data_IF_652972789546
#
_entry.id   IF_652972789546
#
_cell.length_a   1.000
_cell.length_b   1.000
_cell.length_c   1.000
_cell.angle_alpha   90.00
_cell.angle_beta   90.00
_cell.angle_gamma   90.00
#
_symmetry.space_group_name_H-M   'P 1'
#
loop_
_entity.id
_entity.type
_entity.pdbx_description
1 polymer ?
#
# COMPACT_ATOMS: atom_id res chain seq x y z
N UNK A 1 31.99 -4.47 46.54
CA UNK A 1 32.18 -6.32 46.64
C UNK A 1 32.02 -6.27 45.05
N UNK A 2 32.22 -5.91 43.64
CA UNK A 2 31.51 -5.98 42.40
C UNK A 2 32.43 -7.50 41.95
N UNK A 3 31.81 -8.49 41.68
CA UNK A 3 32.03 -9.52 40.81
C UNK A 3 32.08 -9.47 39.24
N UNK A 4 33.24 -9.88 38.59
CA UNK A 4 33.35 -9.41 37.27
C UNK A 4 32.84 -10.38 36.08
N UNK A 5 32.68 -9.60 35.36
CA UNK A 5 33.08 -10.42 33.73
C UNK A 5 31.97 -11.47 33.00
N UNK A 6 31.65 -11.32 31.87
CA UNK A 6 32.29 -10.71 30.54
C UNK A 6 31.01 -10.54 29.39
N UNK A 7 31.17 -9.37 28.85
CA UNK A 7 30.78 -8.48 27.91
C UNK A 7 30.47 -9.39 26.33
N UNK A 8 29.33 -9.14 25.82
CA UNK A 8 29.27 -9.44 24.40
C UNK A 8 29.80 -9.28 23.00
N UNK A 9 30.33 -10.21 22.43
CA UNK A 9 31.46 -10.15 21.11
C UNK A 9 30.08 -9.54 20.05
N UNK A 10 30.45 -8.15 19.84
CA UNK A 10 29.85 -7.47 18.46
C UNK A 10 31.13 -7.91 17.30
N UNK A 11 30.75 -9.12 16.59
CA UNK A 11 31.66 -9.44 15.25
C UNK A 11 31.47 -8.34 14.33
N UNK A 12 31.98 -7.02 14.35
CA UNK A 12 31.84 -6.14 12.99
C UNK A 12 33.01 -7.09 11.97
N UNK A 13 32.24 -7.57 10.12
CA UNK A 13 32.78 -7.51 9.63
C UNK A 13 34.07 -6.51 9.24
N UNK A 14 35.38 -6.71 9.20
CA UNK A 14 36.28 -6.01 8.81
C UNK A 14 37.18 -6.90 8.08
N UNK A 15 36.70 -6.41 6.73
CA UNK A 15 37.58 -6.80 5.55
C UNK A 15 39.10 -6.70 5.52
N UNK A 16 40.61 -7.15 6.09
CA UNK A 16 41.82 -6.16 6.47
C UNK A 16 42.25 -7.25 5.05
N UNK A 17 43.13 -6.58 4.30
CA UNK A 17 43.78 -6.91 3.00
C UNK A 17 45.21 -7.22 4.02
N UNK A 18 45.59 -8.60 4.05
CA UNK A 18 46.75 -8.85 4.94
C UNK A 18 48.21 -8.32 4.28
N UNK A 19 49.04 -7.84 4.33
CA UNK A 19 49.84 -7.56 4.29
C UNK A 19 51.24 -7.95 5.15
N UNK A 20 51.51 -9.34 5.25
CA UNK A 20 52.76 -9.32 6.46
C UNK A 20 54.08 -8.85 5.29
N UNK A 21 54.96 -8.50 5.82
CA UNK A 21 55.73 -8.63 7.21
C UNK A 21 56.86 -7.31 7.24
N UNK A 22 57.41 -7.48 8.33
CA UNK A 22 58.49 -6.89 8.90
C UNK A 22 58.97 -6.00 9.14
N UNK A 23 59.68 -5.32 10.56
CA UNK A 23 60.59 -4.04 10.77
C UNK A 23 61.82 -4.47 10.49
N UNK A 24 62.56 -3.21 9.52
CA UNK A 24 63.86 -2.91 10.62
C UNK A 24 64.36 -1.76 9.67
N UNK A 25 64.78 -0.01 10.11
CA UNK A 25 64.93 1.05 9.60
C UNK A 25 66.45 1.14 8.74
N UNK A 26 66.42 2.12 7.85
CA UNK A 26 67.49 2.94 7.69
C UNK A 26 67.80 3.59 6.02
N UNK A 27 67.42 4.85 6.24
CA UNK A 27 67.86 6.19 5.24
C UNK A 27 67.63 5.86 3.83
N UNK A 28 66.94 5.76 3.21
CA UNK A 28 66.79 7.08 1.94
C UNK A 28 68.31 8.14 0.89
N UNK A 29 68.55 7.52 0.25
CA UNK A 29 67.98 8.38 -1.53
C UNK A 29 68.85 7.50 -2.44
N UNK A 30 68.24 7.60 -3.82
CA UNK A 30 68.59 8.86 -5.02
C UNK A 30 69.10 7.27 -6.03
N UNK A 31 67.50 7.58 -7.05
CA UNK A 31 67.84 7.11 -8.82
C UNK A 31 68.31 5.61 -9.01
N UNK A 32 67.52 5.35 -10.17
CA UNK A 32 67.78 5.10 -11.41
C UNK A 32 67.89 3.32 -11.17
N UNK A 33 67.15 2.40 -10.54
CA UNK A 33 66.60 1.10 -11.91
C UNK A 33 65.80 0.56 -12.47
N UNK A 34 65.10 0.86 -13.49
CA UNK A 34 63.74 -0.55 -14.28
C UNK A 34 63.23 -1.10 -12.80
N UNK A 35 62.46 -1.09 -12.09
CA UNK A 35 61.52 -2.14 -11.41
C UNK A 35 60.36 -2.64 -12.16
N UNK A 36 60.20 -3.67 -12.67
CA UNK A 36 59.54 -4.72 -13.29
C UNK A 36 58.03 -4.49 -12.30
N UNK A 37 56.84 -3.48 -12.69
CA UNK A 37 55.81 -3.54 -12.00
C UNK A 37 55.39 -5.08 -12.22
N UNK A 38 55.42 -5.87 -11.21
CA UNK A 38 54.89 -6.46 -10.85
C UNK A 38 53.58 -6.97 -10.72
N UNK A 39 52.61 -7.12 -11.96
CA UNK A 39 51.21 -7.17 -12.09
C UNK A 39 50.56 -8.12 -10.56
N UNK A 40 50.32 -7.68 -9.54
CA UNK A 40 49.41 -8.43 -9.00
C UNK A 40 48.31 -9.22 -9.52
N UNK A 41 48.48 -10.27 -9.59
CA UNK A 41 47.04 -10.94 -10.51
C UNK A 41 46.06 -10.77 -9.47
N UNK A 42 44.47 -10.34 -10.23
CA UNK A 42 43.54 -10.57 -9.43
C UNK A 42 43.08 -11.67 -9.28
N UNK A 43 42.55 -12.57 -8.17
CA UNK A 43 41.73 -13.76 -8.30
C UNK A 43 40.55 -13.16 -7.46
N UNK A 44 39.36 -14.51 -7.51
CA UNK A 44 38.18 -14.42 -7.26
C UNK A 44 38.16 -15.93 -6.35
N UNK A 45 37.68 -15.86 -5.01
CA UNK A 45 37.63 -17.26 -4.30
C UNK A 45 35.92 -17.35 -4.16
N UNK A 46 34.98 -18.45 -4.52
CA UNK A 46 33.90 -18.66 -3.97
C UNK A 46 33.96 -18.98 -2.55
N UNK A 47 33.29 -18.80 -1.78
CA UNK A 47 33.07 -19.14 -0.74
C UNK A 47 32.40 -20.67 -0.43
N UNK A 48 32.40 -21.43 0.81
CA UNK A 48 32.00 -22.96 0.68
C UNK A 48 32.24 -23.84 -0.45
N UNK A 49 33.07 -23.37 -1.26
CA UNK A 49 33.98 -24.40 -2.10
C UNK A 49 35.08 -25.02 -2.78
N UNK A 50 35.18 -26.33 -2.87
CA UNK A 50 37.06 -26.12 -2.92
C UNK A 50 37.16 -25.88 -4.27
N UNK A 51 36.90 -25.45 -4.83
CA UNK A 51 36.82 -24.72 -6.16
C UNK A 51 38.47 -23.47 -5.94
N UNK A 52 39.91 -23.77 -7.02
CA UNK A 52 40.51 -22.88 -7.21
C UNK A 52 40.40 -21.74 -7.02
N UNK A 53 41.11 -20.72 -6.61
CA UNK A 53 40.57 -19.17 -7.17
C UNK A 53 41.14 -19.27 -8.43
N UNK A 54 39.79 -18.37 -8.92
CA UNK A 54 39.75 -17.64 -9.91
C UNK A 54 40.50 -16.49 -10.43
N UNK A 55 41.47 -16.80 -11.36
CA UNK A 55 42.54 -15.68 -11.73
C UNK A 55 41.75 -14.89 -12.61
N UNK A 56 41.82 -13.32 -12.88
CA UNK A 56 40.90 -12.43 -13.19
C UNK A 56 42.09 -11.19 -14.79
N UNK A 57 41.78 -11.37 -15.19
CA UNK A 57 42.23 -10.40 -16.24
C UNK A 57 40.88 -9.15 -16.47
N UNK A 58 41.83 -7.83 -16.38
CA UNK A 58 41.00 -6.62 -16.84
C UNK A 58 40.72 -5.73 -15.29
N UNK A 59 39.43 -4.81 -15.62
CA UNK A 59 38.51 -4.29 -14.36
C UNK A 59 37.20 -5.13 -13.92
N UNK A 60 37.20 -5.57 -12.48
CA UNK A 60 36.07 -6.17 -11.86
C UNK A 60 35.09 -5.18 -11.46
N UNK A 61 33.75 -5.27 -11.90
CA UNK A 61 32.72 -4.47 -11.56
C UNK A 61 31.75 -4.63 -11.29
N UNK A 62 30.85 -4.28 -10.06
CA UNK A 62 30.30 -4.73 -9.39
C UNK A 62 29.11 -3.69 -9.21
N UNK A 63 27.62 -4.01 -9.90
CA UNK A 63 26.95 -3.06 -10.40
C UNK A 63 25.86 -2.79 -8.84
N UNK A 64 24.74 -2.21 -8.97
CA UNK A 64 23.79 -1.65 -7.87
C UNK A 64 23.40 -2.94 -7.57
N UNK A 65 23.14 -4.04 -8.30
CA UNK A 65 22.04 -5.57 -7.78
C UNK A 65 23.20 -6.50 -7.38
N UNK A 66 24.42 -6.13 -7.09
CA UNK A 66 25.13 -6.76 -6.34
C UNK A 66 26.35 -8.30 -7.28
N UNK A 67 25.36 -7.20 -8.71
CA UNK A 67 26.32 -8.75 -9.60
C UNK A 67 27.47 -8.26 -10.27
N UNK A 68 28.62 -9.80 -9.94
CA UNK A 68 30.01 -9.03 -10.99
C UNK A 68 30.03 -9.19 -11.90
N UNK A 69 30.94 -8.34 -12.47
CA UNK A 69 30.85 -8.70 -13.94
C UNK A 69 32.41 -8.59 -13.97
N UNK A 70 33.58 -9.63 -14.29
CA UNK A 70 35.05 -9.73 -14.65
C UNK A 70 35.08 -10.64 -15.68
N UNK A 71 36.54 -10.12 -16.16
CA UNK A 71 37.17 -11.17 -17.68
C UNK A 71 38.08 -11.94 -16.72
N UNK A 72 38.02 -13.92 -17.02
CA UNK A 72 38.76 -14.43 -16.62
C UNK A 72 40.07 -15.00 -17.27
N UNK A 73 41.05 -15.31 -16.47
CA UNK A 73 42.27 -15.90 -17.75
C UNK A 73 42.12 -17.17 -17.66
N UNK A 74 42.72 -17.96 -18.65
CA UNK A 74 43.19 -18.73 -18.78
C UNK A 74 42.30 -20.41 -18.99
N UNK A 75 42.70 -21.42 -18.78
CA UNK A 75 41.79 -22.63 -18.76
C UNK A 75 41.02 -23.13 -17.72
N UNK A 76 41.09 -22.15 -16.64
CA UNK A 76 40.40 -22.32 -15.19
C UNK A 76 38.86 -21.21 -15.92
N UNK A 77 38.65 -20.63 -17.04
CA UNK A 77 37.23 -20.65 -17.12
C UNK A 77 36.55 -21.29 -17.65
N UNK A 78 37.04 -22.30 -18.43
CA UNK A 78 36.60 -23.40 -19.78
C UNK A 78 35.11 -24.22 -18.87
N UNK A 79 35.19 -24.12 -17.51
CA UNK A 79 34.78 -25.20 -15.95
C UNK A 79 33.77 -24.18 -16.04
N UNK A 80 33.55 -22.67 -15.06
CA UNK A 80 32.71 -22.20 -15.30
C UNK A 80 32.09 -21.96 -15.93
N UNK A 81 30.81 -22.73 -15.58
CA UNK A 81 29.05 -22.36 -16.33
C UNK A 81 28.98 -23.78 -16.78
N UNK A 82 29.59 -24.83 -16.37
CA UNK A 82 29.20 -26.43 -16.30
C UNK A 82 29.18 -27.14 -15.40
N UNK A 83 27.96 -26.60 -14.80
CA UNK A 83 27.22 -27.14 -13.94
C UNK A 83 26.06 -28.44 -14.72
N UNK A 84 26.09 -29.46 -14.27
CA UNK A 84 25.27 -30.58 -14.56
C UNK A 84 23.80 -30.63 -13.84
N UNK A 85 23.85 -29.65 -12.89
CA UNK A 85 23.16 -29.58 -11.73
C UNK A 85 21.46 -28.28 -11.73
N UNK A 86 21.18 -28.76 -11.11
CA UNK A 86 19.94 -28.01 -11.09
C UNK A 86 19.89 -26.31 -10.31
N UNK A 87 19.72 -25.13 -10.98
CA UNK A 87 19.84 -24.17 -10.58
C UNK A 87 19.03 -23.75 -9.76
N UNK A 88 20.10 -23.06 -8.64
CA UNK A 88 18.32 -22.32 -7.67
C UNK A 88 17.23 -22.00 -8.07
N UNK A 89 16.25 -21.74 -7.72
CA UNK A 89 14.66 -21.48 -8.12
C UNK A 89 13.78 -20.48 -6.81
N UNK A 90 13.04 -19.35 -7.29
CA UNK A 90 12.49 -18.79 -6.30
C UNK A 90 11.24 -18.42 -6.91
N UNK A 91 10.00 -19.17 -5.70
CA UNK A 91 8.30 -18.47 -6.37
C UNK A 91 7.85 -17.39 -5.59
N UNK A 92 7.53 -16.44 -5.73
CA UNK A 92 6.57 -15.40 -4.95
C UNK A 92 5.63 -15.77 -5.20
N UNK A 93 4.18 -15.06 -3.86
CA UNK A 93 2.63 -15.10 -4.43
C UNK A 93 2.27 -14.74 -5.55
N UNK A 94 1.14 -15.50 -6.09
CA UNK A 94 0.56 -14.74 -7.65
C UNK A 94 -0.21 -13.38 -7.27
N UNK A 95 -0.07 -12.45 -7.82
CA UNK A 95 -0.77 -11.22 -8.01
C UNK A 95 -0.86 -10.15 -6.79
N UNK A 96 -0.98 -9.02 -6.45
CA UNK A 96 -0.50 -7.72 -5.82
C UNK A 96 -0.93 -8.06 -4.16
N UNK A 97 0.23 -8.00 -3.38
CA UNK A 97 0.31 -8.43 -2.32
C UNK A 97 -0.61 -6.84 -1.46
N UNK A 98 -1.14 -6.73 -1.04
CA UNK A 98 -1.68 -5.23 -0.61
C UNK A 98 -1.82 -5.12 1.19
N UNK A 99 -1.16 -4.20 1.88
CA UNK A 99 -0.44 -3.42 3.08
C UNK A 99 -0.73 -1.79 3.38
N UNK A 100 -0.45 -1.80 4.37
CA UNK A 100 -0.87 -0.27 5.11
C UNK A 100 0.24 0.19 5.29
N UNK A 101 0.95 1.25 4.79
CA UNK A 101 2.33 1.69 5.44
C UNK A 101 2.33 2.51 7.16
N UNK A 102 2.98 1.43 7.57
CA UNK A 102 3.63 0.90 8.99
C UNK A 102 3.15 -0.51 9.31
N UNK A 103 2.18 -0.99 8.48
CA UNK A 103 2.64 -2.65 9.15
C UNK A 103 3.60 -3.92 8.13
N UNK A 104 4.11 -4.30 8.90
CA UNK A 104 4.91 -5.50 8.44
C UNK A 104 4.41 -6.28 7.56
N UNK A 105 4.51 -6.26 6.41
CA UNK A 105 4.14 -6.89 5.12
C UNK A 105 4.83 -8.22 5.53
N UNK A 106 3.92 -9.84 5.39
CA UNK A 106 4.14 -11.04 5.34
C UNK A 106 4.69 -11.51 3.47
N UNK A 107 5.52 -11.70 2.88
CA UNK A 107 5.32 -12.46 1.39
C UNK A 107 6.13 -13.64 1.66
N UNK A 108 5.13 -14.81 1.39
CA UNK A 108 5.41 -16.02 1.31
C UNK A 108 6.38 -16.20 0.54
N UNK A 109 7.82 -16.47 0.44
CA UNK A 109 8.32 -17.35 -0.37
C UNK A 109 8.66 -19.05 -0.72
N UNK A 110 8.83 -19.30 -1.73
CA UNK A 110 9.39 -20.59 -2.27
C UNK A 110 10.50 -20.85 -3.14
N UNK A 111 11.79 -21.82 -2.09
CA UNK A 111 12.38 -21.15 -2.92
C UNK A 111 13.07 -23.33 -2.85
N UNK A 112 13.66 -23.69 -4.11
CA UNK A 112 14.13 -25.03 -4.67
C UNK A 112 15.28 -25.10 -5.43
N UNK A 113 16.04 -25.99 -4.92
CA UNK A 113 17.17 -26.93 -5.12
C UNK A 113 18.64 -25.86 -4.00
N UNK A 114 18.41 -25.90 -2.80
CA UNK A 114 18.86 -25.70 -2.11
C UNK A 114 19.74 -24.41 -2.40
N UNK A 115 19.47 -23.18 -1.71
CA UNK A 115 20.32 -21.65 -2.54
C UNK A 115 21.40 -21.74 -1.75
N UNK A 116 22.32 -21.29 -2.12
CA UNK A 116 23.30 -20.23 -1.24
C UNK A 116 23.11 -19.12 -0.62
N UNK A 117 22.27 -18.75 -1.58
CA UNK A 117 21.87 -16.75 -1.14
C UNK A 117 20.80 -16.90 -1.77
N UNK A 118 19.85 -15.72 -1.86
CA UNK A 118 18.88 -15.06 -2.05
C UNK A 118 18.90 -13.44 -1.73
N UNK A 119 18.88 -13.20 -2.88
CA UNK A 119 18.84 -11.48 -2.68
C UNK A 119 17.72 -11.19 -3.31
N UNK A 120 17.02 -9.95 -2.58
CA UNK A 120 15.89 -9.05 -2.34
C UNK A 120 16.20 -7.74 -3.33
N UNK A 121 15.47 -7.30 -4.10
CA UNK A 121 15.19 -5.98 -4.62
C UNK A 121 14.12 -5.41 -4.83
N UNK A 122 14.13 -4.11 -4.96
CA UNK A 122 12.67 -3.44 -5.01
C UNK A 122 12.44 -2.61 -5.58
N UNK A 123 11.61 -1.84 -6.49
CA UNK A 123 11.35 -0.75 -6.75
C UNK A 123 10.06 -0.07 -6.86
N UNK A 124 10.10 0.98 -6.15
CA UNK A 124 10.82 1.71 -5.85
C UNK A 124 11.53 1.37 -4.65
N UNK A 125 13.04 1.38 -4.47
CA UNK A 125 13.74 0.99 -3.36
C UNK A 125 13.84 2.10 -2.37
N UNK A 126 13.30 3.42 -2.05
CA UNK A 126 13.51 3.83 -1.08
C UNK A 126 12.18 3.55 -0.75
N UNK A 127 12.50 3.44 0.85
CA UNK A 127 11.34 3.47 1.83
C UNK A 127 10.89 1.77 2.33
N UNK A 128 11.54 0.71 1.10
CA UNK A 128 11.31 -0.51 1.71
C UNK A 128 12.58 -0.88 2.34
N UNK A 129 12.20 -1.84 3.76
CA UNK A 129 13.25 -2.39 4.57
C UNK A 129 12.87 -3.52 5.07
N UNK A 130 13.78 -4.66 5.19
CA UNK A 130 13.45 -5.98 5.41
C UNK A 130 13.80 -7.02 4.21
N UNK A 131 13.45 -6.34 2.88
CA UNK A 131 13.45 -6.92 1.82
C UNK A 131 14.91 -6.71 0.70
N UNK A 132 15.38 -5.53 0.56
CA UNK A 132 16.54 -5.19 -0.09
C UNK A 132 17.74 -5.70 0.37
N UNK A 133 18.64 -5.82 -0.46
CA UNK A 133 20.13 -6.56 -0.21
C UNK A 133 19.95 -7.13 1.22
N UNK A 134 19.07 -8.32 1.63
CA UNK A 134 19.01 -9.31 2.75
C UNK A 134 19.10 -10.57 1.94
N UNK A 135 19.62 -11.08 3.15
CA UNK A 135 19.76 -12.71 2.35
C UNK A 135 19.03 -13.29 2.57
N UNK A 136 18.06 -13.74 1.60
CA UNK A 136 16.38 -14.40 2.25
C UNK A 136 16.60 -16.17 2.79
N UNK A 137 17.72 -16.28 3.09
CA UNK A 137 18.52 -17.65 3.05
C UNK A 137 17.63 -18.84 3.82
N UNK A 138 16.47 -18.55 4.79
CA UNK A 138 16.05 -19.56 5.70
C UNK A 138 14.56 -20.58 4.83
N UNK A 139 14.97 -20.20 3.96
CA UNK A 139 14.79 -21.36 2.66
C UNK A 139 13.28 -22.54 2.78
N UNK A 140 11.95 -21.38 2.33
CA UNK A 140 10.56 -21.43 2.14
C UNK A 140 10.17 -20.89 3.34
N UNK A 141 9.35 -20.08 3.40
CA UNK A 141 8.66 -19.63 4.29
C UNK A 141 8.16 -18.09 3.96
N UNK A 142 8.58 -17.10 5.43
CA UNK A 142 7.79 -15.53 5.28
C UNK A 142 8.96 -14.49 5.50
N UNK A 143 9.22 -13.29 4.39
CA UNK A 143 9.95 -12.68 4.51
C UNK A 143 8.97 -11.61 5.17
N UNK A 144 10.08 -10.59 6.21
CA UNK A 144 8.94 -9.55 6.87
C UNK A 144 9.30 -8.22 5.82
N UNK A 145 8.89 -7.94 5.56
CA UNK A 145 9.18 -5.90 4.73
C UNK A 145 8.24 -5.33 4.78
N UNK A 146 8.86 -3.91 5.54
CA UNK A 146 8.07 -2.71 5.82
C UNK A 146 8.04 -1.68 4.96
N UNK A 147 7.04 -1.03 5.02
CA UNK A 147 7.09 0.06 3.68
C UNK A 147 6.90 1.45 4.60
N UNK A 148 7.72 2.31 4.30
CA UNK A 148 7.61 4.05 4.93
C UNK A 148 7.10 4.92 3.70
N UNK A 149 6.59 4.23 3.18
CA UNK A 149 5.96 5.36 2.24
C UNK A 149 4.79 4.52 1.15
N UNK A 150 3.86 5.08 1.22
CA UNK A 150 2.59 4.80 0.07
C UNK A 150 2.57 4.91 -1.38
N UNK A 151 2.01 3.46 -2.21
CA UNK A 151 2.01 3.20 -3.43
C UNK A 151 2.17 2.01 -3.82
N UNK A 152 2.67 1.83 -5.27
CA UNK A 152 3.18 0.19 -6.02
C UNK A 152 4.37 0.04 -5.68
N UNK A 153 4.83 -1.17 -5.05
CA UNK A 153 6.12 -1.46 -5.29
C UNK A 153 6.45 -2.69 -6.04
N UNK A 154 7.38 -3.16 -6.52
CA UNK A 154 7.47 -4.18 -7.29
C UNK A 154 8.62 -5.34 -6.33
N UNK A 155 8.32 -6.12 -5.35
CA UNK A 155 9.34 -6.54 -4.75
C UNK A 155 9.92 -7.59 -5.37
N UNK A 156 11.02 -7.68 -6.10
CA UNK A 156 12.28 -9.05 -6.95
C UNK A 156 12.79 -9.93 -5.65
N UNK A 157 12.87 -11.22 -6.62
CA UNK A 157 13.52 -12.09 -5.35
C UNK A 157 14.61 -12.76 -6.36
N UNK A 158 15.84 -13.01 -6.24
CA UNK A 158 16.31 -13.90 -6.72
C UNK A 158 17.30 -14.70 -6.18
N UNK A 159 17.88 -16.06 -6.31
CA UNK A 159 18.54 -16.79 -5.65
C UNK A 159 19.21 -17.52 -6.47
N UNK A 160 20.78 -18.02 -5.87
CA UNK A 160 21.74 -18.70 -6.71
C UNK A 160 22.00 -19.84 -5.73
N UNK A 161 22.23 -21.13 -6.25
CA UNK A 161 23.42 -22.11 -5.90
C UNK A 161 24.72 -22.06 -6.09
N UNK A 162 25.46 -23.53 -6.56
CA UNK A 162 26.91 -23.65 -7.35
C UNK A 162 26.22 -23.93 -8.28
N UNK A 163 25.65 -24.23 -8.96
CA UNK A 163 24.96 -24.03 -10.15
C UNK A 163 24.25 -23.42 -11.20
N UNK A 164 24.51 -21.82 -9.84
CA UNK A 164 23.57 -20.53 -10.52
C UNK A 164 22.53 -20.22 -10.48
N UNK A 165 21.29 -19.75 -11.03
CA UNK A 165 20.28 -19.21 -11.36
C UNK A 165 18.97 -19.68 -11.89
N UNK A 166 18.02 -19.55 -11.59
CA UNK A 166 16.86 -20.36 -12.76
C UNK A 166 16.22 -18.82 -13.23
N UNK A 167 15.95 -17.82 -12.35
CA UNK A 167 15.99 -16.46 -12.75
C UNK A 167 14.98 -16.17 -11.59
N UNK A 168 14.88 -14.87 -12.10
CA UNK A 168 14.10 -13.63 -10.81
C UNK A 168 12.84 -14.11 -11.09
N UNK A 169 11.94 -13.59 -9.51
CA UNK A 169 10.46 -14.01 -9.73
C UNK A 169 10.26 -12.47 -8.93
N UNK A 170 9.03 -11.80 -9.62
CA UNK A 170 8.36 -10.51 -8.59
C UNK A 170 6.91 -10.52 -8.31
N UNK A 171 6.76 -9.64 -7.32
CA UNK A 171 5.34 -9.66 -6.66
C UNK A 171 5.02 -8.32 -6.76
N UNK A 172 4.09 -7.72 -6.95
CA UNK A 172 3.38 -6.39 -6.74
C UNK A 172 3.13 -6.31 -5.22
N UNK A 173 3.16 -5.23 -4.50
CA UNK A 173 2.96 -4.53 -3.30
C UNK A 173 2.11 -3.46 -3.44
N UNK A 174 0.74 -3.21 -3.25
CA UNK A 174 0.35 -2.23 -3.10
C UNK A 174 0.11 -1.59 -1.66
N UNK A 175 0.80 -0.58 -1.07
CA UNK A 175 0.79 0.14 0.44
C UNK A 175 0.10 1.39 0.22
N UNK A 176 -1.25 1.24 0.89
CA UNK A 176 -2.41 2.31 1.22
C UNK A 176 -1.73 2.96 2.13
N UNK A 177 -1.99 4.01 2.16
CA UNK A 177 -2.22 5.39 3.64
C UNK A 177 -2.75 4.56 4.77
N UNK A 178 -1.83 3.96 5.92
CA UNK A 178 -2.51 3.47 6.98
C UNK A 178 -3.31 4.59 8.25
N UNK A 179 -3.38 5.20 7.22
CA UNK A 179 -4.29 7.07 7.67
C UNK A 179 -5.39 6.72 7.83
N UNK A 180 -6.23 5.86 7.31
CA UNK A 180 -7.95 6.15 8.04
C UNK A 180 -7.99 6.81 9.47
N UNK A 181 -8.74 8.04 9.42
CA UNK A 181 -8.93 8.90 10.62
C UNK A 181 -8.08 8.76 11.99
N UNK A 182 -7.66 9.27 12.83
CA UNK A 182 -7.08 8.73 13.92
C UNK A 182 -8.13 8.48 14.72
N UNK A 183 -7.71 7.90 16.26
CA UNK A 183 -8.79 7.44 17.13
C UNK A 183 -9.84 7.99 17.02
N UNK A 184 -10.22 8.87 17.31
CA UNK A 184 -11.59 9.46 17.07
C UNK A 184 -12.09 10.04 15.51
N UNK A 185 -13.34 9.81 15.36
CA UNK A 185 -13.99 10.75 14.10
C UNK A 185 -13.87 12.22 13.94
N UNK A 186 -12.86 13.02 13.36
CA UNK A 186 -12.62 14.09 13.38
C UNK A 186 -12.96 14.56 11.93
N UNK A 187 -14.36 15.29 11.77
CA UNK A 187 -14.36 15.56 10.55
C UNK A 187 -13.73 17.11 9.31
N UNK A 188 -12.85 17.50 10.05
CA UNK A 188 -12.08 18.56 10.26
C UNK A 188 -10.46 18.03 9.94
N UNK A 189 -10.68 16.51 10.43
CA UNK A 189 -8.87 16.42 9.67
C UNK A 189 -9.74 15.21 8.59
N UNK A 190 -9.08 15.93 7.40
CA UNK A 190 -8.67 14.74 6.14
C UNK A 190 -7.52 14.45 5.34
N UNK A 191 -7.04 13.26 5.31
CA UNK A 191 -5.98 12.62 4.67
C UNK A 191 -6.86 11.60 3.18
N UNK A 192 -6.35 12.14 1.98
CA UNK A 192 -6.40 11.29 1.10
C UNK A 192 -5.46 11.43 0.05
N UNK A 193 -4.74 10.46 -0.24
CA UNK A 193 -3.71 9.91 -1.01
C UNK A 193 -2.39 10.92 -0.93
N UNK A 194 -1.96 10.31 0.66
CA UNK A 194 -1.08 10.94 1.46
C UNK A 194 -1.28 12.51 1.45
N UNK A 195 -2.33 13.15 1.43
CA UNK A 195 -2.56 14.24 1.27
C UNK A 195 -3.44 15.11 2.35
N UNK A 196 -2.83 16.03 3.70
CA UNK A 196 -3.49 16.43 4.90
C UNK A 196 -4.20 17.57 4.56
N UNK A 197 -5.40 17.71 4.03
CA UNK A 197 -6.64 19.21 3.99
C UNK A 197 -6.82 19.50 4.95
N UNK A 198 -5.59 20.43 5.43
CA UNK A 198 -5.97 21.61 6.07
C UNK A 198 -5.10 22.68 5.37
N UNK A 199 -6.34 23.72 5.82
CA UNK A 199 -5.84 25.26 5.12
C UNK A 199 -5.26 25.59 4.00
N UNK A 200 -5.85 25.99 3.20
CA UNK A 200 -5.89 27.10 1.89
C UNK A 200 -5.26 26.60 0.44
N UNK A 201 -4.71 25.71 0.48
CA UNK A 201 -4.49 25.56 -1.10
C UNK A 201 -4.69 24.21 -1.44
N UNK A 202 -6.21 23.58 -1.93
CA UNK A 202 -6.35 22.50 -2.42
C UNK A 202 -6.05 21.82 -3.66
N UNK A 203 -4.90 20.92 -4.02
CA UNK A 203 -5.21 20.63 -5.52
C UNK A 203 -6.52 20.25 -6.02
N UNK A 204 -6.22 20.52 -7.95
CA UNK A 204 -7.41 20.47 -8.31
C UNK A 204 -8.22 19.35 -8.61
N UNK A 205 -9.57 19.12 -8.22
CA UNK A 205 -10.29 17.56 -8.07
C UNK A 205 -10.69 17.85 -6.47
N UNK A 206 -9.93 17.86 -5.85
CA UNK A 206 -10.05 18.74 -4.57
C UNK A 206 -10.89 19.70 -4.08
N UNK A 207 -11.43 20.36 -5.34
CA UNK A 207 -12.57 21.37 -4.87
C UNK A 207 -13.71 20.89 -4.30
N UNK A 208 -14.40 19.34 -4.17
CA UNK A 208 -15.37 18.91 -4.08
C UNK A 208 -15.00 17.78 -2.79
N UNK A 209 -14.80 18.38 -1.88
CA UNK A 209 -14.53 17.79 -0.31
C UNK A 209 -14.88 18.62 0.43
N UNK A 210 -16.04 18.61 1.22
CA UNK A 210 -16.38 20.42 1.46
C UNK A 210 -16.22 21.50 1.14
N UNK A 211 -16.93 21.05 -0.50
CA UNK A 211 -17.34 22.16 -1.29
C UNK A 211 -17.82 23.66 -0.23
N UNK A 212 -17.54 24.74 -0.61
CA UNK A 212 -17.48 25.96 -0.42
C UNK A 212 -19.17 26.49 -1.00
N UNK A 213 -20.25 26.95 0.03
CA UNK A 213 -21.45 27.05 -0.09
C UNK A 213 -22.17 25.76 0.14
N UNK A 214 -21.46 24.55 0.57
CA UNK A 214 -22.36 23.43 0.55
C UNK A 214 -22.71 23.31 2.24
N UNK A 215 -23.86 22.87 2.90
CA UNK A 215 -24.49 22.66 4.15
C UNK A 215 -23.98 20.94 4.54
N UNK A 216 -22.88 20.76 5.11
CA UNK A 216 -22.79 19.26 5.69
C UNK A 216 -23.41 18.86 6.92
N UNK A 217 -24.41 18.24 6.78
CA UNK A 217 -25.17 17.52 8.35
C UNK A 217 -24.34 15.91 8.45
N UNK A 218 -23.41 16.28 9.91
CA UNK A 218 -22.77 15.72 10.69
C UNK A 218 -23.40 14.41 11.32
N UNK A 219 -24.25 13.10 11.41
CA UNK A 219 -24.88 12.66 11.65
C UNK A 219 -24.62 11.22 12.30
N UNK A 220 -24.53 10.92 13.72
CA UNK A 220 -24.15 9.43 13.67
C UNK A 220 -25.04 8.24 13.14
N UNK A 221 -24.06 6.93 13.31
CA UNK A 221 -25.10 5.99 12.78
C UNK A 221 -26.39 5.91 13.09
N UNK A 222 -26.51 5.82 14.55
CA UNK A 222 -27.87 5.63 15.07
C UNK A 222 -28.85 6.65 14.74
N UNK A 223 -28.27 7.86 14.83
CA UNK A 223 -29.48 9.31 13.63
C UNK A 223 -29.73 8.69 12.90
N UNK A 224 -28.90 7.80 12.36
CA UNK A 224 -29.68 7.57 10.29
C UNK A 224 -30.75 6.89 10.19
N UNK A 225 -30.02 5.69 11.39
CA UNK A 225 -30.32 4.07 10.67
C UNK A 225 -31.50 3.79 12.15
N UNK A 226 -32.58 4.91 12.36
CA UNK A 226 -33.53 4.81 13.33
C UNK A 226 -32.82 4.00 14.84
N UNK A 227 -32.11 4.73 15.73
CA UNK A 227 -31.19 3.92 16.86
C UNK A 227 -30.70 3.31 16.63
N UNK A 228 -29.92 2.45 15.80
CA UNK A 228 -29.54 1.04 15.90
C UNK A 228 -27.82 1.17 15.87
N UNK A 229 -26.88 0.77 16.43
CA UNK A 229 -25.77 1.04 16.46
C UNK A 229 -25.34 0.33 15.47
N UNK A 230 -23.64 0.84 14.89
CA UNK A 230 -23.11 0.29 13.94
C UNK A 230 -22.87 -1.15 14.43
N UNK A 231 -22.67 -2.01 13.39
CA UNK A 231 -22.91 -3.68 13.59
C UNK A 231 -24.21 -4.12 14.19
N UNK A 232 -24.80 -3.60 14.18
CA UNK A 232 -26.12 -4.65 13.95
C UNK A 232 -26.75 -4.67 13.19
N UNK A 233 -27.80 -5.42 13.07
CA UNK A 233 -27.84 -5.87 11.57
C UNK A 233 -29.50 -4.76 11.58
N UNK A 234 -29.34 -3.81 10.09
CA UNK A 234 -29.79 -3.08 9.61
C UNK A 234 -31.19 -3.84 8.84
N UNK A 235 -32.21 -3.52 8.32
CA UNK A 235 -33.28 -4.49 7.57
C UNK A 235 -34.39 -3.69 7.54
N UNK A 236 -34.45 -2.57 7.66
CA UNK A 236 -35.61 -1.35 7.45
C UNK A 236 -35.22 -0.45 6.43
N UNK A 237 -35.82 0.24 5.41
CA UNK A 237 -35.43 1.06 4.78
C UNK A 237 -35.46 2.53 5.64
N UNK A 238 -34.51 3.40 5.52
CA UNK A 238 -34.16 4.58 7.01
C UNK A 238 -34.27 5.42 5.86
N UNK A 239 -35.14 6.35 5.70
CA UNK A 239 -35.46 7.55 4.71
C UNK A 239 -34.39 8.32 5.33
N UNK A 240 -33.27 8.62 4.20
CA UNK A 240 -32.21 9.70 4.43
C UNK A 240 -32.08 11.02 3.07
N UNK A 241 -32.08 11.61 4.02
CA UNK A 241 -32.11 13.09 2.67
C UNK A 241 -32.53 14.52 3.84
N UNK A 242 -33.29 14.93 3.16
CA UNK A 242 -34.29 16.01 3.82
C UNK A 242 -34.62 15.62 5.15
N UNK A 243 -35.54 14.68 5.08
CA UNK A 243 -36.34 14.55 6.43
C UNK A 243 -35.23 14.08 7.38
N UNK A 244 -34.24 13.27 7.22
CA UNK A 244 -33.50 12.72 8.43
C UNK A 244 -32.74 13.92 8.93
N UNK A 245 -32.51 15.22 7.90
CA UNK A 245 -31.90 16.47 8.92
C UNK A 245 -33.05 17.76 8.85
N UNK A 246 -34.25 17.13 8.88
CA UNK A 246 -34.86 18.47 9.28
C UNK A 246 -36.21 18.88 7.91
N UNK A 247 -36.43 19.90 8.24
CA UNK A 247 -37.18 20.38 6.52
C UNK A 247 -35.87 20.96 5.73
N UNK A 248 -34.72 20.57 5.73
CA UNK A 248 -33.53 21.63 4.84
C UNK A 248 -34.05 21.05 3.29
N UNK A 249 -33.51 22.11 2.21
CA UNK A 249 -33.91 22.04 1.36
C UNK A 249 -32.55 21.02 0.83
N UNK A 250 -32.77 20.37 -0.15
CA UNK A 250 -31.62 19.32 -0.59
C UNK A 250 -30.51 19.49 -1.26
N UNK A 251 -31.02 20.94 -2.11
CA UNK A 251 -30.10 21.63 -2.66
C UNK A 251 -28.90 22.05 -1.59
N UNK A 252 -27.39 22.09 -2.13
CA UNK A 252 -26.57 21.97 -1.65
C UNK A 252 -26.00 21.72 -0.25
N UNK A 253 -26.46 20.43 0.20
CA UNK A 253 -26.84 19.71 1.45
C UNK A 253 -25.87 18.57 1.13
N UNK A 254 -24.92 18.02 1.99
CA UNK A 254 -24.85 16.52 2.13
C UNK A 254 -24.52 15.80 3.66
N UNK A 255 -25.23 14.44 3.70
CA UNK A 255 -24.89 13.61 4.96
C UNK A 255 -24.09 13.44 5.06
N UNK A 256 -22.92 13.38 5.96
CA UNK A 256 -21.88 12.24 6.34
C UNK A 256 -22.38 11.79 7.91
N UNK A 257 -21.85 10.33 7.87
CA UNK A 257 -22.28 9.36 8.98
C UNK A 257 -20.87 8.86 8.89
N UNK A 258 -19.65 8.89 10.19
CA UNK A 258 -18.53 8.64 10.36
C UNK A 258 -19.16 7.00 11.23
N UNK A 259 -18.28 5.65 10.39
CA UNK A 259 -18.22 4.34 10.84
C UNK A 259 -16.87 3.66 10.99
N UNK A 260 -16.83 2.70 11.65
CA UNK A 260 -15.38 2.13 11.40
C UNK A 260 -15.47 0.95 11.22
N UNK A 261 -15.26 -0.01 10.52
CA UNK A 261 -15.75 -1.31 9.42
C UNK A 261 -14.86 -2.45 10.19
N UNK A 262 -15.15 -3.55 10.29
CA UNK A 262 -15.24 -4.41 11.45
C UNK A 262 -13.93 -5.59 10.45
N UNK A 263 -13.49 -6.16 10.91
CA UNK A 263 -12.24 -6.74 10.32
C UNK A 263 -12.82 -8.14 9.56
N UNK A 264 -13.06 -8.70 8.17
CA UNK A 264 -13.39 -9.57 8.14
C UNK A 264 -14.51 -9.38 7.11
N UNK A 265 -15.47 -8.28 7.30
CA UNK A 265 -16.99 -8.14 7.47
C UNK A 265 -17.43 -7.55 5.73
N UNK A 266 -18.19 -7.95 4.76
CA UNK A 266 -18.22 -7.24 3.79
C UNK A 266 -19.83 -6.50 4.33
N UNK A 267 -19.72 -5.20 3.57
CA UNK A 267 -20.67 -4.38 3.74
C UNK A 267 -21.68 -3.85 2.53
N UNK A 268 -22.55 -3.94 2.06
CA UNK A 268 -23.79 -3.97 0.97
C UNK A 268 -24.61 -2.80 0.90
N UNK A 269 -24.27 -1.20 1.18
CA UNK A 269 -25.12 -0.62 1.32
C UNK A 269 -26.17 -0.31 0.01
N UNK A 270 -27.46 -0.68 0.65
CA UNK A 270 -28.59 -0.50 -0.70
C UNK A 270 -29.25 0.66 -0.32
N UNK A 271 -29.67 1.21 -1.61
CA UNK A 271 -30.91 2.11 -1.68
C UNK A 271 -31.44 2.54 -2.81
N UNK A 272 -33.20 3.04 -2.54
CA UNK A 272 -34.19 2.85 -3.30
C UNK A 272 -34.94 3.82 -3.64
N UNK A 273 -35.50 4.16 -4.29
CA UNK A 273 -36.59 5.69 -4.02
C UNK A 273 -37.46 5.39 -2.77
N UNK A 274 -37.74 6.76 -2.16
CA UNK A 274 -38.32 7.19 -1.03
C UNK A 274 -39.87 6.49 -0.73
N UNK A 275 -40.03 5.42 0.09
CA UNK A 275 -41.56 4.64 0.20
C UNK A 275 -42.03 5.77 1.87
N UNK A 276 -43.16 4.95 1.97
CA UNK A 276 -43.51 5.40 3.31
C UNK A 276 -42.97 4.63 4.22
N UNK A 277 -42.32 4.71 5.54
CA UNK A 277 -41.47 3.81 6.24
C UNK A 277 -42.88 3.73 8.02
N UNK A 278 -43.77 3.15 8.35
CA UNK A 278 -44.36 3.59 9.31
C UNK A 278 -43.66 3.12 10.43
N UNK A 279 -42.68 2.18 11.08
CA UNK A 279 -41.67 2.24 11.99
C UNK A 279 -40.53 3.38 11.90
N UNK A 280 -40.57 4.70 11.37
CA UNK A 280 -39.57 5.40 11.28
C UNK A 280 -40.93 6.81 11.50
N UNK A 281 -42.06 6.53 11.32
CA UNK A 281 -42.88 7.60 11.42
C UNK A 281 -43.06 8.06 10.20
N UNK A 282 -42.53 7.95 9.12
CA UNK A 282 -42.73 8.18 7.82
C UNK A 282 -43.45 7.92 6.75
N UNK A 283 -44.39 9.09 6.57
CA UNK A 283 -45.74 8.63 5.61
C UNK A 283 -45.75 9.51 4.67
N UNK A 284 -45.10 10.42 4.04
CA UNK A 284 -45.00 11.62 2.78
C UNK A 284 -43.93 11.22 2.29
N UNK A 285 -43.75 10.76 1.22
CA UNK A 285 -42.31 10.10 0.74
C UNK A 285 -41.79 11.38 -0.69
N UNK A 286 -40.80 11.72 -0.14
CA UNK A 286 -40.35 12.93 -1.42
C UNK A 286 -39.41 12.19 -1.88
N UNK A 287 -39.37 11.88 -3.07
CA UNK A 287 -38.15 10.75 -3.73
C UNK A 287 -37.45 11.88 -4.66
N UNK A 288 -36.07 10.95 -4.87
CA UNK A 288 -34.81 11.46 -4.88
C UNK A 288 -35.24 10.97 -6.32
N UNK A 289 -34.56 11.41 -7.76
CA UNK A 289 -34.99 10.64 -8.98
C UNK A 289 -32.48 10.11 -8.87
N UNK A 290 -32.08 10.53 -8.02
CA UNK A 290 -30.53 9.90 -7.75
C UNK A 290 -30.21 10.39 -6.77
N UNK A 291 -29.00 9.55 -6.20
CA UNK A 291 -28.39 9.44 -5.02
C UNK A 291 -26.96 9.53 -5.41
N UNK A 292 -25.92 10.27 -4.67
CA UNK A 292 -24.75 9.94 -4.64
C UNK A 292 -24.53 9.50 -3.65
N UNK A 293 -23.80 8.81 -3.67
CA UNK A 293 -23.23 7.83 -2.56
C UNK A 293 -21.75 7.77 -2.20
N UNK A 294 -20.82 7.92 -1.22
CA UNK A 294 -19.26 7.88 -1.52
C UNK A 294 -18.75 7.33 0.20
N UNK A 295 -18.19 6.52 0.02
CA UNK A 295 -17.41 5.67 1.27
C UNK A 295 -15.47 6.80 1.16
N UNK A 296 -14.97 7.12 1.86
CA UNK A 296 -13.97 7.49 2.36
C UNK A 296 -13.30 8.11 3.36
N UNK A 297 -12.24 8.54 3.57
CA UNK A 297 -11.22 8.90 4.85
C UNK A 297 -11.81 10.37 5.35
N UNK A 298 -12.87 10.60 4.57
CA UNK A 298 -12.90 12.68 5.00
C UNK A 298 -14.52 12.44 4.51
N UNK A 299 -15.45 13.32 5.77
CA UNK A 299 -16.10 13.81 5.39
C UNK A 299 -16.22 14.78 4.24
N UNK A 300 -17.30 14.65 3.65
CA UNK A 300 -18.34 15.13 2.88
C UNK A 300 -17.57 15.40 1.53
N UNK A 301 -16.74 14.57 1.43
CA UNK A 301 -16.13 13.86 -0.41
C UNK A 301 -17.13 13.57 -1.34
N UNK A 302 -17.51 14.41 -2.03
CA UNK A 302 -18.71 15.00 -2.73
C UNK A 302 -17.91 14.73 -4.39
N UNK A 303 -16.35 14.55 -4.90
CA UNK A 303 -16.02 14.65 -5.44
C UNK A 303 -16.81 13.70 -6.40
N UNK A 304 -16.98 13.25 -8.00
CA UNK A 304 -17.54 13.07 -8.82
C UNK A 304 -16.85 11.44 -9.05
N UNK A 305 -17.83 10.25 -9.22
CA UNK A 305 -17.16 8.90 -9.67
C UNK A 305 -16.48 9.07 -11.28
N UNK A 306 -15.02 8.79 -11.06
CA UNK A 306 -14.10 8.33 -12.03
C UNK A 306 -13.94 7.37 -12.69
N UNK A 307 -15.00 6.53 -13.64
CA UNK A 307 -14.57 5.04 -13.75
C UNK A 307 -13.12 4.63 -14.44
N UNK A 308 -12.63 5.48 -14.97
CA UNK A 308 -11.48 5.48 -15.66
C UNK A 308 -10.14 5.50 -14.25
N UNK A 309 -10.28 6.08 -13.30
CA UNK A 309 -9.53 6.44 -12.27
C UNK A 309 -9.16 5.00 -11.87
N UNK A 310 -7.68 5.34 -11.52
CA UNK A 310 -7.10 4.30 -10.64
C UNK A 310 -7.24 4.48 -8.75
N UNK A 311 -7.77 5.61 -8.85
CA UNK A 311 -8.42 6.13 -6.90
C UNK A 311 -9.28 5.00 -7.00
N UNK A 312 -9.40 4.30 -5.51
CA UNK A 312 -10.62 3.74 -5.31
C UNK A 312 -11.50 4.52 -4.98
N UNK A 313 -11.64 5.74 -4.16
CA UNK A 313 -11.76 6.74 -3.70
C UNK A 313 -12.69 7.10 -4.57
N UNK A 314 -12.23 7.48 -5.62
CA UNK A 314 -13.24 8.10 -7.26
C UNK A 314 -14.18 7.01 -8.06
N UNK A 315 -13.32 5.64 -7.51
CA UNK A 315 -14.02 4.67 -8.55
C UNK A 315 -15.12 3.59 -8.05
N UNK A 316 -14.30 2.70 -7.07
CA UNK A 316 -15.07 1.39 -6.34
C UNK A 316 -15.46 2.38 -5.01
N UNK A 317 -15.48 3.01 -4.22
CA UNK A 317 -15.50 3.80 -3.11
C UNK A 317 -16.79 4.88 -3.58
N UNK A 318 -17.49 4.99 -4.29
CA UNK A 318 -18.21 5.85 -5.19
C UNK A 318 -19.72 5.17 -5.99
N UNK A 319 -21.00 5.43 -5.53
CA UNK A 319 -21.73 5.41 -6.60
C UNK A 319 -23.00 5.96 -6.64
N UNK A 320 -23.05 6.78 -7.76
CA UNK A 320 -24.54 7.39 -8.19
C UNK A 320 -25.90 6.15 -8.92
N UNK A 321 -26.84 6.70 -8.39
CA UNK A 321 -27.71 6.20 -9.34
C UNK A 321 -29.36 6.55 -8.37
N UNK A 322 -30.36 6.23 -9.26
CA UNK A 322 -31.89 6.91 -8.66
C UNK A 322 -32.03 5.07 -7.21
N UNK A 323 -31.42 3.99 -7.99
CA UNK A 323 -31.59 2.97 -6.86
C UNK A 323 -30.12 2.23 -7.16
N UNK A 324 -29.94 1.59 -5.56
CA UNK A 324 -28.26 0.49 -6.49
C UNK A 324 -27.75 0.10 -5.32
N UNK A 325 -26.91 -0.27 -4.53
CA UNK A 325 -25.81 -0.81 -4.01
C UNK A 325 -23.96 -0.07 -3.92
N UNK A 326 -23.88 -0.10 -2.83
CA UNK A 326 -22.07 0.03 -2.47
C UNK A 326 -21.97 -1.41 -1.89
N UNK A 327 -20.95 -1.89 -2.28
CA UNK A 327 -20.10 -3.05 -1.73
C UNK A 327 -18.86 -2.06 -0.97
N UNK A 328 -18.57 -2.26 0.07
CA UNK A 328 -17.25 -1.62 0.72
C UNK A 328 -16.80 -2.87 1.60
N UNK A 329 -15.85 -3.23 1.92
CA UNK A 329 -14.76 -4.47 2.46
C UNK A 329 -13.75 -4.30 3.29
N UNK A 330 -13.44 -4.76 4.71
CA UNK A 330 -12.09 -5.06 5.18
C UNK A 330 -11.47 -6.50 4.62
N UNK A 331 -12.15 -6.76 3.45
CA UNK A 331 -11.55 -8.34 2.84
C UNK A 331 -10.68 -8.01 1.36
N UNK A 332 -9.60 -8.50 1.33
CA UNK A 332 -8.88 -8.11 -0.14
C UNK A 332 -9.82 -8.47 -1.60
N UNK A 333 -9.23 -7.90 -2.69
CA UNK A 333 -9.90 -8.02 -3.42
C UNK A 333 -11.60 -7.25 -3.92
N UNK A 334 -11.79 -6.39 -2.63
CA UNK A 334 -13.24 -5.64 -3.18
C UNK A 334 -12.60 -4.00 -3.77
N UNK A 335 -13.77 -4.47 -4.52
CA UNK A 335 -13.57 -2.93 -5.41
C UNK A 335 -13.52 -1.03 -4.26
N UNK A 336 -14.38 -1.12 -3.07
CA UNK A 336 -13.64 -0.45 -2.13
C UNK A 336 -13.45 -1.05 -0.49
N UNK A 337 -12.10 -0.99 -0.96
CA UNK A 337 -11.43 -1.65 0.47
C UNK A 337 -11.05 -0.62 1.49
N UNK A 338 -11.60 -1.07 3.02
CA UNK A 338 -11.28 -0.39 3.73
C UNK A 338 -10.35 -0.73 4.49
N UNK A 339 -9.71 -0.51 5.64
CA UNK A 339 -9.28 -0.73 6.80
C UNK A 339 -10.11 -0.84 8.05
N UNK A 340 -9.71 -2.04 8.81
CA UNK A 340 -10.64 -2.41 10.07
C UNK A 340 -10.38 -1.89 11.36
N UNK A 341 -11.43 -1.33 12.37
CA UNK A 341 -10.72 -0.08 13.07
C UNK A 341 -10.40 1.32 13.03
N UNK A 342 -10.50 1.49 11.45
CA UNK A 342 -10.40 3.10 11.29
C UNK A 342 -11.24 3.63 11.04
N UNK A 343 -11.42 4.59 10.87
CA UNK A 343 -12.97 5.69 10.78
C UNK A 343 -12.58 6.21 9.15
N UNK A 344 -14.17 5.89 9.08
CA UNK A 344 -14.59 6.54 7.57
C UNK A 344 -15.66 6.85 7.84
N UNK A 345 -16.04 7.49 6.73
CA UNK A 345 -17.02 8.72 5.95
C UNK A 345 -18.05 8.10 5.07
N UNK A 346 -19.55 7.64 5.44
CA UNK A 346 -20.58 7.44 4.40
C UNK A 346 -21.09 9.25 4.60
N UNK A 347 -20.53 9.67 2.64
CA UNK A 347 -21.55 10.78 2.56
C UNK A 347 -22.63 10.54 1.62
N UNK A 348 -24.05 10.94 1.94
CA UNK A 348 -24.97 10.92 1.07
C UNK A 348 -25.35 12.35 0.18
N UNK A 349 -25.69 12.76 -0.67
CA UNK A 349 -26.25 13.73 -1.48
C UNK A 349 -27.49 13.30 -2.20
N UNK A 350 -28.14 14.59 -2.45
CA UNK A 350 -29.50 14.26 -3.63
C UNK A 350 -28.97 15.38 -4.47
N UNK A 351 -27.85 15.00 -5.28
CA UNK A 351 -27.21 15.84 -6.38
C UNK A 351 -26.80 14.37 -7.72
N UNK A 352 -26.61 15.39 -8.51
CA UNK A 352 -25.98 14.62 -9.68
C UNK A 352 -24.74 15.11 -9.85
N UNK A 353 -23.62 14.39 -9.64
CA UNK A 353 -22.41 14.74 -10.15
C UNK A 353 -21.82 14.20 -11.14
N UNK A 354 -22.13 13.60 -11.67
CA UNK A 354 -21.46 12.51 -13.01
C UNK A 354 -20.74 13.76 -13.98
N UNK A 355 -21.17 14.90 -14.27
CA UNK A 355 -20.40 15.40 -15.43
C UNK A 355 -19.22 16.50 -14.69
N UNK A 356 -18.74 16.27 -13.72
CA UNK A 356 -17.85 16.37 -12.60
C UNK A 356 -17.90 18.33 -12.08
N UNK A 357 -19.62 18.70 -12.75
CA UNK A 357 -19.95 20.22 -12.11
C UNK A 357 -21.09 19.79 -10.88
N UNK A 358 -20.63 20.12 -9.80
CA UNK A 358 -21.45 20.55 -8.49
C UNK A 358 -21.64 21.22 -7.83
N UNK A 359 -22.99 22.08 -7.94
CA UNK A 359 -22.89 23.47 -7.35
C UNK A 359 -23.85 23.46 -6.64
N UNK A 360 -23.58 24.03 -5.14
CA UNK A 360 -24.89 23.98 -3.98
C UNK A 360 -26.22 24.54 -4.67
N UNK A 361 -26.80 24.60 -5.58
CA UNK A 361 -28.17 25.04 -6.09
C UNK A 361 -28.78 23.39 -6.92
N UNK A 362 -27.73 22.71 -7.17
CA UNK A 362 -27.87 21.57 -7.84
C UNK A 362 -28.99 20.28 -6.54
N UNK A 363 -29.99 19.73 -7.36
CA UNK A 363 -30.38 18.79 -6.33
C UNK A 363 -31.64 17.61 -7.61
N UNK A 364 -31.64 16.38 -7.27
CA UNK A 364 -32.41 15.13 -8.10
C UNK A 364 -33.69 15.28 -7.08
N UNK A 365 -34.10 16.15 -6.27
CA UNK A 365 -35.54 16.05 -6.22
C UNK A 365 -36.62 15.60 -7.47
N UNK A 366 -37.36 14.64 -7.32
CA UNK A 366 -38.86 14.50 -8.26
C UNK A 366 -39.28 15.53 -8.39
N UNK A 367 -40.57 15.55 -8.94
CA UNK A 367 -41.72 16.59 -9.27
C UNK A 367 -41.36 18.38 -9.11
N UNK A 368 -40.40 18.61 -9.49
CA UNK A 368 -40.26 20.59 -8.88
C UNK A 368 -39.83 20.65 -7.43
N UNK A 369 -40.11 19.41 -6.50
CA UNK A 369 -40.08 19.12 -5.25
C UNK A 369 -38.39 20.51 -4.72
N UNK A 370 -38.07 20.52 -3.67
CA UNK A 370 -36.88 21.33 -2.44
C UNK A 370 -36.62 20.48 -1.89
N UNK A 371 -37.14 19.59 -1.57
CA UNK A 371 -36.67 18.52 -0.70
C UNK A 371 -36.93 17.16 -0.88
N UNK A 372 -36.20 15.88 -0.67
CA UNK A 372 -36.03 14.93 -1.02
C UNK A 372 -35.72 14.18 -0.09
N UNK A 373 -35.65 12.48 -0.22
CA UNK A 373 -34.92 11.81 0.30
C UNK A 373 -34.99 10.59 -0.48
N UNK A 374 -33.99 9.42 0.07
CA UNK A 374 -33.73 7.87 -0.16
C UNK A 374 -34.41 6.99 0.61
N UNK A 375 -34.41 6.04 0.42
CA UNK A 375 -34.66 4.90 1.51
C UNK A 375 -33.08 4.21 1.72
N UNK A 376 -32.40 3.68 2.73
CA UNK A 376 -31.48 3.29 2.84
C UNK A 376 -31.36 2.05 3.76
N UNK A 377 -30.73 0.71 3.23
CA UNK A 377 -30.65 -0.43 3.90
C UNK A 377 -29.04 -0.99 3.87
N UNK A 378 -28.22 -1.38 4.99
CA UNK A 378 -27.36 -2.04 5.42
C UNK A 378 -27.63 -3.51 5.45
N UNK A 379 -26.19 -4.37 4.29
CA UNK A 379 -26.47 -5.57 4.88
C UNK A 379 -25.07 -6.05 5.38
N UNK A 380 -24.51 -7.13 6.47
CA UNK A 380 -23.24 -7.65 6.18
C UNK A 380 -22.71 -9.20 6.14
#
# INVERSE_FOLDING_TARGET
MAVRHPDRNETGILMRANSMTTQRSALVFALAALSSTGLYAQTISINNTNLAPIPLSGSVTVDANGQLSATCTGSTCATLGQSGGSPASVSLPAGPIQTTQSAATTVAMTVTNAPVTCIGTSIPSTGVTGWVGNDLRTTSGNASVNFANIGTFALTANCYNADGSAGADSVDVEVASGSGGGNTPNPDSCIIDGQTIAGSTRPSGYEFIRPAGFTMFNRTWENQFNGREWGAQISYLAPIGSFSVGDAQAAGMYITIPFQPTAGTIYVLEWFEAQSVTNANYFNPRRSTSVSVSVSPCAGDVRPRVATSTNQWLKGCKKQSSQSNLGFSTLAGSGCRLNAGEWYWLTIQMADGTDGSLTPTEHTCADGRTQCEANFDLNF
#
